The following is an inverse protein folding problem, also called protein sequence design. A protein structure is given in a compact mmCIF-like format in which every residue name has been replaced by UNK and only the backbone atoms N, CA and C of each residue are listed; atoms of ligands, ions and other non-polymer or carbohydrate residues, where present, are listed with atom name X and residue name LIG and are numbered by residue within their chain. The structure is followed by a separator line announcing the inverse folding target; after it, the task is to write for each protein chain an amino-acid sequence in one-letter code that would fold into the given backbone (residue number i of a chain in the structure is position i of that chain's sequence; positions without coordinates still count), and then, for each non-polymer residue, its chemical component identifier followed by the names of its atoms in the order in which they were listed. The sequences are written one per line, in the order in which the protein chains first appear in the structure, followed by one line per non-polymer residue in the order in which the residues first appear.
data_IF_118383433264
#
_entry.id   IF_118383433264
#
_cell.length_a   1.000
_cell.length_b   1.000
_cell.length_c   1.000
_cell.angle_alpha   90.00
_cell.angle_beta   90.00
_cell.angle_gamma   90.00
#
_symmetry.space_group_name_H-M   'P 1'
#
loop_
_entity.id
_entity.type
_entity.pdbx_description
1 polymer ?
#
# COMPACT_ATOMS: atom_id res chain seq x y z
N UNK A 1 11.11 10.57 -10.16
CA UNK A 1 10.25 9.82 -9.08
C UNK A 1 9.14 9.35 -10.00
N UNK A 2 9.22 7.83 -10.34
CA UNK A 2 8.53 7.34 -10.98
C UNK A 2 7.16 6.98 -10.17
N UNK A 3 6.19 7.30 -11.12
CA UNK A 3 4.78 6.69 -10.22
C UNK A 3 4.00 5.57 -11.22
N UNK A 4 3.68 4.39 -11.16
CA UNK A 4 2.39 3.59 -12.11
C UNK A 4 1.13 4.12 -11.92
N UNK A 5 0.31 4.51 -12.83
CA UNK A 5 -0.85 4.98 -13.62
C UNK A 5 -1.45 3.54 -13.62
N UNK A 6 -2.77 3.49 -13.01
CA UNK A 6 -3.63 2.61 -12.95
C UNK A 6 -5.52 2.95 -13.12
N UNK A 7 -6.12 2.03 -13.72
CA UNK A 7 -7.69 2.55 -13.67
C UNK A 7 -8.52 1.58 -12.70
N UNK A 8 -8.93 2.00 -12.32
CA UNK A 8 -9.69 0.89 -10.83
C UNK A 8 -11.02 1.36 -11.02
N UNK A 9 -12.54 0.40 -11.40
CA UNK A 9 -13.52 0.62 -11.22
C UNK A 9 -14.20 1.09 -9.38
N UNK A 10 -14.06 0.02 -8.84
CA UNK A 10 -14.32 0.41 -7.17
C UNK A 10 -13.13 -0.13 -6.36
N UNK A 11 -12.92 0.68 -5.27
CA UNK A 11 -11.38 -0.01 -4.69
C UNK A 11 -12.09 0.03 -2.97
N UNK A 12 -11.56 -0.82 -2.23
CA UNK A 12 -11.48 -1.05 -1.11
C UNK A 12 -10.01 -1.00 -0.53
N UNK A 13 -9.88 0.01 0.57
CA UNK A 13 -8.59 0.84 0.86
C UNK A 13 -8.24 0.21 2.32
N UNK A 14 -7.02 -0.52 2.22
CA UNK A 14 -6.47 -0.78 3.45
C UNK A 14 -5.08 -0.94 3.89
N UNK A 15 -4.74 -0.50 5.09
CA UNK A 15 -3.28 -0.06 5.70
C UNK A 15 -3.45 -0.99 6.47
N UNK A 16 -1.90 -0.84 7.13
CA UNK A 16 -1.22 -1.48 8.56
C UNK A 16 -2.29 -2.54 8.70
N UNK A 17 -2.02 -3.52 7.89
CA UNK A 17 -2.76 -4.99 7.88
C UNK A 17 -2.01 -5.64 8.89
N UNK A 18 -0.82 -6.00 9.22
CA UNK A 18 -0.25 -6.29 10.14
C UNK A 18 -0.45 -8.28 10.22
N UNK A 19 0.15 -9.01 8.88
CA UNK A 19 -0.07 -10.69 8.63
C UNK A 19 1.10 -10.56 9.26
N UNK A 20 0.97 -12.06 10.41
CA UNK A 20 1.84 -12.92 10.78
C UNK A 20 1.14 -14.17 10.86
N UNK A 21 2.13 -15.46 11.17
CA UNK A 21 1.64 -16.51 11.14
C UNK A 21 0.53 -16.66 11.91
N UNK A 22 -0.46 -17.37 11.38
CA UNK A 22 -1.87 -17.60 12.12
C UNK A 22 -2.48 -16.45 12.57
N UNK A 23 -2.07 -15.30 12.65
CA UNK A 23 -3.45 -13.70 12.42
C UNK A 23 -3.33 -13.40 11.48
N UNK A 24 -4.04 -12.88 10.75
CA UNK A 24 -3.78 -12.25 8.97
C UNK A 24 -5.42 -11.82 8.96
N UNK A 25 -5.69 -10.46 8.97
CA UNK A 25 -7.16 -10.17 8.41
C UNK A 25 -7.65 -9.67 6.84
N UNK A 26 -6.63 -9.37 6.31
CA UNK A 26 -5.98 -9.49 4.83
C UNK A 26 -7.32 -9.98 3.90
N UNK A 27 -7.85 -11.55 4.43
CA UNK A 27 -8.53 -11.97 3.97
C UNK A 27 -9.98 -11.99 4.23
N UNK A 28 -10.43 -11.28 5.19
CA UNK A 28 -11.84 -10.96 5.68
C UNK A 28 -11.82 -9.80 4.63
N UNK A 29 -11.09 -9.11 4.44
CA UNK A 29 -11.01 -7.42 4.09
C UNK A 29 -11.05 -7.72 2.75
N UNK A 30 -10.13 -9.02 1.99
CA UNK A 30 -9.78 -9.11 0.39
C UNK A 30 -11.87 -9.98 0.33
N UNK A 31 -12.32 -10.40 1.13
CA UNK A 31 -13.56 -11.23 0.79
C UNK A 31 -14.75 -10.11 1.19
N UNK A 32 -14.72 -8.81 1.84
CA UNK A 32 -15.90 -7.77 1.42
C UNK A 32 -15.52 -6.84 0.33
N UNK A 33 -14.05 -6.95 -0.14
CA UNK A 33 -14.18 -6.05 -1.60
C UNK A 33 -14.26 -7.00 -2.22
N UNK A 34 -14.16 -7.99 -2.74
CA UNK A 34 -14.82 -9.20 -4.06
C UNK A 34 -16.47 -9.27 -3.66
N UNK A 35 -17.07 -9.18 -2.55
CA UNK A 35 -18.80 -9.09 -2.13
C UNK A 35 -19.08 -7.62 -3.07
N UNK A 36 -18.36 -6.69 -2.58
CA UNK A 36 -18.71 -5.31 -3.02
C UNK A 36 -18.14 -5.17 -4.50
N UNK A 37 -17.49 -6.46 -5.09
CA UNK A 37 -17.14 -5.85 -6.68
C UNK A 37 -16.10 -5.09 -6.59
N UNK A 38 -15.32 -4.92 -5.94
CA UNK A 38 -14.29 -3.92 -6.04
C UNK A 38 -12.88 -4.51 -6.11
N UNK A 39 -11.91 -3.73 -6.30
CA UNK A 39 -10.46 -4.53 -6.05
C UNK A 39 -9.98 -3.88 -4.65
N UNK A 40 -8.96 -4.95 -4.04
CA UNK A 40 -8.32 -4.65 -3.17
C UNK A 40 -7.33 -3.60 -3.00
N UNK A 41 -7.16 -2.20 -2.64
CA UNK A 41 -6.03 -1.84 -2.61
C UNK A 41 -4.88 -1.57 -1.13
N UNK A 42 -3.80 -2.30 -0.96
CA UNK A 42 -3.58 -2.18 0.60
C UNK A 42 -1.96 -1.39 0.52
N UNK A 43 -2.62 -0.67 1.52
CA UNK A 43 -1.19 0.48 1.42
C UNK A 43 0.04 0.41 2.35
N UNK A 44 0.50 -0.22 2.19
CA UNK A 44 1.50 -0.42 3.28
C UNK A 44 1.60 -1.57 4.55
N UNK A 45 1.84 -2.31 4.72
CA UNK A 45 2.37 -2.91 6.22
C UNK A 45 1.51 -4.05 6.42
N UNK A 46 1.57 -4.82 4.99
CA UNK A 46 0.75 -6.23 5.02
C UNK A 46 1.45 -7.24 5.81
N UNK A 47 2.35 -6.65 6.03
CA UNK A 47 2.97 -8.37 6.95
C UNK A 47 3.61 -7.65 8.37
N UNK A 48 3.94 -8.60 8.80
CA UNK A 48 4.49 -8.17 10.27
C UNK A 48 6.25 -8.41 10.08
N UNK A 49 6.86 -9.56 9.61
CA UNK A 49 7.88 -9.29 9.32
C UNK A 49 8.70 -10.03 7.84
N UNK A 50 8.47 -8.59 7.20
CA UNK A 50 8.94 -9.03 5.84
C UNK A 50 9.61 -8.31 5.09
N UNK A 51 10.53 -7.47 6.10
CA UNK A 51 11.23 -6.37 5.27
C UNK A 51 12.83 -6.98 5.20
N UNK A 52 12.67 -7.49 3.82
CA UNK A 52 14.28 -7.50 3.18
C UNK A 52 13.59 -7.87 1.59
N UNK A 53 15.20 -7.81 0.98
CA UNK A 53 14.71 -8.05 -0.06
C UNK A 53 14.64 -9.76 -0.62
N UNK A 54 12.89 -9.37 -1.53
CA UNK A 54 12.39 -11.09 -1.88
C UNK A 54 12.92 -10.79 -3.54
N UNK A 55 12.68 -12.17 -4.19
CA UNK A 55 12.05 -12.85 -5.29
C UNK A 55 10.91 -12.88 -5.45
N UNK A 56 10.70 -12.77 -6.77
CA UNK A 56 9.16 -12.78 -7.13
C UNK A 56 8.18 -13.54 -6.92
N UNK A 57 9.42 -15.00 -7.15
CA UNK A 57 8.59 -15.75 -6.34
C UNK A 57 8.43 -16.32 -5.02
N UNK A 58 9.14 -15.72 -4.13
CA UNK A 58 9.07 -15.32 -2.56
C UNK A 58 8.31 -14.60 -2.36
N UNK A 59 7.84 -13.60 -2.83
CA UNK A 59 7.05 -12.67 -2.49
C UNK A 59 5.33 -13.24 -3.48
N UNK A 60 5.57 -13.94 -4.08
CA UNK A 60 4.16 -14.59 -4.86
C UNK A 60 3.68 -15.61 -3.67
N UNK A 61 4.69 -16.49 -3.26
CA UNK A 61 4.37 -17.17 -2.10
C UNK A 61 3.82 -17.36 -1.21
N UNK A 62 4.16 -15.83 -0.71
CA UNK A 62 3.60 -14.79 0.67
C UNK A 62 2.72 -14.56 0.14
N UNK A 63 1.98 -14.15 -0.66
CA UNK A 63 0.56 -13.48 -1.09
C UNK A 63 -0.26 -14.08 -0.89
N UNK A 64 0.09 -15.39 -1.54
CA UNK A 64 -0.62 -16.81 -1.86
C UNK A 64 -1.18 -17.21 -0.91
N UNK A 65 -0.53 -17.70 0.45
CA UNK A 65 -0.21 -18.32 2.29
C UNK A 65 -1.64 -16.87 2.21
N UNK A 66 -1.25 -15.39 1.91
CA UNK A 66 -2.34 -14.43 2.60
C UNK A 66 -3.86 -14.58 1.75
N UNK A 67 -3.68 -14.79 0.71
CA UNK A 67 -4.82 -14.79 0.18
C UNK A 67 -5.50 -16.10 -0.16
N UNK A 68 -5.08 -16.82 0.29
CA UNK A 68 -5.12 -18.34 -0.33
C UNK A 68 -6.90 -18.08 0.34
N UNK A 69 -7.77 -19.31 -0.82
CA UNK A 69 -9.21 -19.49 -1.06
C UNK A 69 -9.16 -18.45 -1.52
N UNK A 70 -8.97 -16.59 -2.10
CA UNK A 70 -9.46 -15.88 -2.53
C UNK A 70 -9.42 -15.90 -4.24
N UNK A 71 -10.53 -16.34 -4.74
CA UNK A 71 -10.21 -15.80 -6.75
C UNK A 71 -11.09 -15.18 -7.13
N UNK A 72 -10.46 -14.46 -8.53
CA UNK A 72 -11.44 -13.39 -9.22
C UNK A 72 -11.63 -12.01 -8.42
N UNK A 73 -10.58 -12.23 -7.83
CA UNK A 73 -9.91 -10.48 -7.22
C UNK A 73 -9.04 -10.07 -7.90
N UNK A 74 -8.90 -8.42 -8.02
CA UNK A 74 -7.73 -7.49 -8.26
C UNK A 74 -6.83 -7.18 -6.80
N UNK A 75 -5.48 -7.54 -6.70
CA UNK A 75 -4.97 -6.83 -5.56
C UNK A 75 -3.99 -5.93 -5.97
N UNK A 76 -4.51 -4.73 -5.34
CA UNK A 76 -2.83 -3.23 -5.75
C UNK A 76 -2.40 -3.54 -4.37
N UNK A 77 -1.52 -3.76 -3.94
CA UNK A 77 -0.49 -3.86 -3.05
C UNK A 77 0.93 -2.17 -3.35
N UNK A 78 0.98 -1.47 -2.74
CA UNK A 78 1.68 -0.25 -2.44
C UNK A 78 2.57 -0.78 -0.78
N UNK A 79 3.53 -0.96 -1.30
CA UNK A 79 4.65 -1.60 -0.04
C UNK A 79 4.95 -0.25 0.57
N UNK A 80 5.24 -0.44 2.01
CA UNK A 80 6.05 0.18 2.87
C UNK A 80 7.61 0.02 2.49
N UNK A 81 8.13 1.23 2.46
CA UNK A 81 9.58 1.28 2.18
C UNK A 81 10.71 1.58 3.42
N UNK A 82 9.94 1.68 4.64
CA UNK A 82 10.71 1.49 6.05
C UNK A 82 10.79 0.80 7.04
N UNK A 83 9.47 -0.08 6.77
CA UNK A 83 9.95 -1.77 7.54
C UNK A 83 8.64 -2.63 7.02
N UNK A 84 8.30 -3.66 7.98
CA UNK A 84 7.69 -4.56 7.78
C UNK A 84 7.43 -5.48 6.59
N UNK A 85 7.25 -4.46 5.36
CA UNK A 85 7.26 -5.01 4.17
C UNK A 85 7.97 -5.23 3.49
N UNK A 86 8.40 -6.64 2.04
CA UNK A 86 9.11 -6.71 1.24
C UNK A 86 9.62 -5.46 0.53
N UNK A 87 11.30 -5.51 0.20
CA UNK A 87 11.91 -3.96 -0.23
C UNK A 87 11.59 -4.90 -1.80
N UNK A 88 11.65 -4.92 -2.60
CA UNK A 88 11.08 -4.35 -3.96
C UNK A 88 12.28 -3.44 -5.65
N UNK A 89 12.92 -3.90 -6.22
CA UNK A 89 13.89 -3.13 -7.16
C UNK A 89 12.62 -2.67 -8.52
N UNK A 90 11.42 -3.24 -8.31
CA UNK A 90 10.38 -3.07 -9.25
C UNK A 90 9.69 -3.16 -9.08
N UNK A 91 8.48 -2.85 -9.97
CA UNK A 91 6.83 -3.32 -9.95
C UNK A 91 6.60 -4.78 -10.21
N UNK A 92 5.90 -5.67 -9.20
CA UNK A 92 5.56 -7.10 -9.86
C UNK A 92 4.21 -7.47 -10.07
N UNK A 93 4.11 -8.24 -11.16
CA UNK A 93 2.68 -8.90 -10.91
C UNK A 93 2.38 -10.11 -11.66
N UNK A 94 1.21 -10.53 -10.69
CA UNK A 94 1.47 -12.11 -10.76
C UNK A 94 0.06 -12.33 -10.70
N UNK A 95 -0.16 -13.62 -11.36
CA UNK A 95 -1.77 -14.39 -11.69
C UNK A 95 -1.61 -15.76 -10.72
N UNK A 96 -1.61 -15.72 -9.29
CA UNK A 96 -1.90 -16.82 -8.54
C UNK A 96 -3.26 -17.78 -8.62
N UNK A 97 -3.51 -18.57 -8.91
CA UNK A 97 -4.95 -19.22 -8.24
C UNK A 97 -6.13 -18.39 -9.04
N UNK A 98 -6.50 -17.69 -10.13
CA UNK A 98 -7.57 -16.74 -10.43
C UNK A 98 -7.53 -15.43 -9.54
N UNK A 99 -6.31 -14.91 -8.61
CA UNK A 99 -6.16 -13.52 -8.25
C UNK A 99 -5.01 -13.04 -9.04
N UNK A 100 -5.74 -11.52 -9.21
CA UNK A 100 -4.80 -10.75 -9.99
C UNK A 100 -4.00 -10.08 -8.95
N UNK A 101 -2.67 -10.21 -8.94
CA UNK A 101 -2.14 -9.13 -7.97
C UNK A 101 -0.92 -8.13 -8.73
N UNK A 102 -0.45 -7.04 -8.10
CA UNK A 102 0.19 -6.37 -8.92
C UNK A 102 0.69 -5.13 -7.46
N UNK A 103 1.74 -5.19 -7.36
CA UNK A 103 2.95 -4.83 -6.35
C UNK A 103 3.85 -3.65 -6.93
N UNK A 104 3.59 -3.05 -5.90
CA UNK A 104 3.98 -1.53 -6.50
C UNK A 104 5.21 -1.09 -4.94
N UNK A 105 6.58 -0.65 -5.54
CA UNK A 105 6.98 -0.45 -4.33
C UNK A 105 7.40 1.09 -4.46
N UNK A 106 6.83 1.81 -4.70
CA UNK A 106 6.59 3.14 -4.77
C UNK A 106 5.10 3.45 -4.93
N UNK A 107 5.02 5.00 -4.89
CA UNK A 107 3.43 5.51 -4.87
C UNK A 107 2.76 5.38 -6.25
N UNK A 108 1.61 4.86 -6.09
CA UNK A 108 0.85 4.74 -7.15
C UNK A 108 -0.29 5.15 -7.54
N UNK A 109 -0.53 6.11 -8.87
CA UNK A 109 -1.72 6.89 -9.17
C UNK A 109 -2.72 5.75 -9.60
N UNK A 110 -4.21 5.98 -8.83
CA UNK A 110 -5.31 5.48 -9.18
C UNK A 110 -6.44 6.21 -9.38
N UNK A 111 -7.49 5.88 -10.90
CA UNK A 111 -7.95 6.37 -11.44
C UNK A 111 -9.84 5.58 -10.35
N UNK A 112 -10.10 6.13 -9.90
CA UNK A 112 -10.77 5.41 -9.35
C UNK A 112 -12.49 5.90 -9.25
N UNK A 113 -12.96 5.58 -10.53
CA UNK A 113 -14.18 6.18 -11.11
C UNK A 113 -13.42 7.82 -11.63
N UNK A 114 -14.45 8.83 -11.31
CA UNK A 114 -13.79 10.25 -11.61
C UNK A 114 -12.59 10.70 -10.56
N UNK A 115 -12.48 9.99 -9.58
CA UNK A 115 -11.42 10.59 -8.52
C UNK A 115 -10.07 9.76 -9.10
N UNK A 116 -9.00 10.86 -9.10
CA UNK A 116 -7.29 10.68 -8.94
C UNK A 116 -7.03 10.56 -8.01
N UNK A 117 -6.32 9.71 -7.83
CA UNK A 117 -5.93 9.35 -6.09
C UNK A 117 -4.29 9.18 -6.30
N UNK A 118 -3.82 9.39 -5.31
CA UNK A 118 -2.41 9.01 -5.12
C UNK A 118 -2.30 8.70 -3.82
N UNK A 119 -1.76 7.12 -4.12
CA UNK A 119 -1.79 6.31 -3.57
C UNK A 119 -0.31 5.91 -2.65
N UNK A 120 0.05 5.88 -1.63
CA UNK A 120 1.22 5.82 -0.65
C UNK A 120 1.17 5.18 0.25
N UNK A 121 2.56 4.42 0.92
CA UNK A 121 2.82 4.55 2.42
C UNK A 121 3.12 5.88 3.10
N UNK A 122 2.48 5.89 4.26
CA UNK A 122 2.79 7.31 4.81
C UNK A 122 4.68 7.45 5.08
N UNK A 123 5.46 6.61 5.02
CA UNK A 123 6.92 6.57 5.40
C UNK A 123 7.45 7.10 3.66
N UNK A 124 6.53 7.57 3.03
CA UNK A 124 7.49 8.33 1.78
C UNK A 124 7.60 9.76 1.52
N UNK A 125 6.84 10.32 3.02
CA UNK A 125 6.89 11.66 3.34
C UNK A 125 8.15 11.98 4.31
N UNK A 126 8.45 10.68 5.24
CA UNK A 126 9.56 10.35 6.26
C UNK A 126 9.69 8.65 6.14
N UNK A 127 10.88 8.25 6.07
CA UNK A 127 11.53 7.39 6.13
C UNK A 127 11.64 6.58 7.52
N UNK A 128 10.83 7.40 8.54
CA UNK A 128 11.05 7.17 10.14
C UNK A 128 9.47 7.33 11.05
N UNK A 129 8.54 6.86 11.04
CA UNK A 129 7.82 7.12 11.84
C UNK A 129 7.90 8.06 13.13
N UNK A 130 8.81 7.71 14.12
CA UNK A 130 9.09 8.93 15.56
C UNK A 130 9.83 10.20 14.77
N UNK A 131 10.57 10.06 13.78
CA UNK A 131 11.06 11.69 12.89
C UNK A 131 9.53 11.96 12.65
N UNK A 132 8.69 11.73 11.61
CA UNK A 132 7.71 12.16 11.34
C UNK A 132 6.55 12.52 12.50
N UNK A 133 6.42 11.82 13.54
CA UNK A 133 6.22 12.35 14.64
C UNK A 133 6.38 13.37 15.20
N UNK A 134 7.89 13.71 15.54
CA UNK A 134 8.44 14.89 16.18
C UNK A 134 8.48 15.88 15.01
N UNK A 135 8.71 16.26 13.73
CA UNK A 135 8.75 17.36 12.95
C UNK A 135 7.00 17.36 12.87
N UNK A 136 6.08 16.99 12.56
CA UNK A 136 4.59 17.19 13.08
C UNK A 136 4.18 18.09 14.66
N UNK A 137 5.20 17.27 15.29
CA UNK A 137 5.01 17.91 16.65
C UNK A 137 5.44 19.15 16.92
N UNK A 138 6.68 19.37 16.17
CA UNK A 138 7.33 20.65 15.97
C UNK A 138 6.39 21.53 15.50
N UNK A 139 5.97 21.40 14.28
CA UNK A 139 5.29 22.30 13.22
C UNK A 139 4.12 22.63 14.23
N UNK A 140 3.15 21.87 14.35
CA UNK A 140 1.89 22.08 14.82
C UNK A 140 2.29 23.16 16.70
N UNK A 141 3.75 22.90 17.31
CA UNK A 141 3.94 24.12 17.87
C UNK A 141 3.90 25.08 17.27
N UNK A 142 4.45 25.58 15.87
CA UNK A 142 5.03 26.59 15.63
C UNK A 142 3.30 27.41 14.49
N UNK A 143 2.07 26.65 14.54
CA UNK A 143 0.91 27.07 14.34
C UNK A 143 0.80 26.29 12.91
N UNK A 144 1.53 25.04 12.40
CA UNK A 144 1.57 24.84 11.10
C UNK A 144 0.90 23.62 11.37
N UNK A 145 -0.11 23.20 10.66
CA UNK A 145 -0.83 21.96 11.04
C UNK A 145 -0.57 21.07 9.36
N UNK A 146 -0.64 20.25 9.47
CA UNK A 146 -0.76 18.69 9.20
C UNK A 146 0.98 18.96 7.74
N UNK A 147 1.81 18.97 8.74
CA UNK A 147 3.27 20.02 7.59
C UNK A 147 3.48 18.74 6.64
N UNK A 148 3.39 17.45 7.61
CA UNK A 148 3.93 16.88 6.34
C UNK A 148 3.51 16.54 5.56
N UNK A 149 2.46 16.04 5.64
CA UNK A 149 1.02 15.94 4.06
C UNK A 149 1.36 17.08 3.43
N UNK A 150 1.28 18.42 3.81
CA UNK A 150 1.44 19.74 2.69
C UNK A 150 2.92 18.95 1.92
N UNK A 151 4.11 19.02 2.81
CA UNK A 151 5.53 18.82 2.40
C UNK A 151 5.66 17.73 1.10
N UNK A 152 4.51 16.78 1.51
CA UNK A 152 4.44 15.41 0.58
C UNK A 152 3.65 15.72 -0.80
N UNK A 153 2.12 16.41 -0.47
CA UNK A 153 1.47 17.54 -1.30
C UNK A 153 2.28 18.17 -2.42
N UNK A 154 3.28 19.07 -1.71
CA UNK A 154 3.99 20.13 -2.93
C UNK A 154 4.96 19.15 -3.54
N UNK A 155 5.65 17.88 -3.04
CA UNK A 155 6.83 17.33 -3.72
C UNK A 155 6.10 16.09 -4.32
N UNK A 156 4.78 16.05 -4.70
CA UNK A 156 4.13 15.13 -5.44
C UNK A 156 3.24 16.43 -6.44
N UNK A 157 3.48 17.39 -6.61
CA UNK A 157 2.86 18.90 -7.84
C UNK A 157 1.25 18.49 -6.83
N UNK A 158 0.35 18.50 -5.64
CA UNK A 158 -0.64 18.02 -5.43
C UNK A 158 -1.10 19.82 -5.06
N UNK A 159 -2.25 20.30 -5.09
CA UNK A 159 -3.04 21.10 -4.54
C UNK A 159 -2.91 21.24 -2.79
N UNK A 160 -2.84 22.35 -1.81
CA UNK A 160 -2.71 21.96 -0.83
C UNK A 160 -4.70 21.42 -0.15
#
# INVERSE_FOLDING_TARGET
MGYSVVDIDRAVLVSDVHCSAGNCRAKEVAKLAAREGASLVVLGDLFDDFHWRVSESELERALRAVFRGIAGLEVYYVTSGSSHDPILERDAHFKPEGLTVHVYPRALVARIGPLRVFLTHGDMALRNGAQAFLVNAIALILGERLYLEKALKRKLHLPD
#
